data_IF_990729731202
#
_entry.id   IF_990729731202
#
_cell.length_a   1.000
_cell.length_b   1.000
_cell.length_c   1.000
_cell.angle_alpha   90.00
_cell.angle_beta   90.00
_cell.angle_gamma   90.00
#
_symmetry.space_group_name_H-M   'P 1'
#
loop_
_entity.id
_entity.type
_entity.pdbx_description
1 polymer ?
#
# COMPACT_ATOMS: atom_id res chain seq x y z
N UNK A 1 1.03 30.79 17.98
CA UNK A 1 0.75 30.27 16.78
C UNK A 1 -0.46 29.53 16.77
N UNK A 2 -1.52 29.85 16.04
CA UNK A 2 -2.74 29.09 16.26
C UNK A 2 -3.01 27.78 15.70
N UNK A 3 -3.11 27.18 16.60
CA UNK A 3 -3.31 25.41 16.57
C UNK A 3 -4.68 25.11 15.64
N UNK A 4 -4.79 24.45 14.25
CA UNK A 4 -5.96 23.61 13.86
C UNK A 4 -6.54 23.20 14.27
N UNK A 5 -7.61 22.71 15.01
CA UNK A 5 -8.37 21.86 15.57
C UNK A 5 -8.72 20.21 14.64
N UNK A 6 -8.48 19.64 14.59
CA UNK A 6 -8.92 17.68 14.23
C UNK A 6 -10.51 18.36 14.22
N UNK A 7 -10.86 18.61 13.20
CA UNK A 7 -12.11 18.26 13.14
C UNK A 7 -12.58 17.09 12.54
N UNK A 8 -12.20 16.32 11.69
CA UNK A 8 -11.74 15.46 10.97
C UNK A 8 -12.07 13.82 12.34
N UNK A 9 -11.21 14.19 12.98
CA UNK A 9 -11.16 12.79 13.96
C UNK A 9 -12.19 13.09 15.06
N UNK A 10 -12.17 14.15 15.69
CA UNK A 10 -13.67 14.51 16.20
C UNK A 10 -15.26 13.91 15.52
N UNK A 11 -15.32 14.36 14.16
CA UNK A 11 -16.80 13.65 13.59
C UNK A 11 -16.50 12.05 13.46
N UNK A 12 -15.64 11.85 13.04
CA UNK A 12 -15.16 10.28 13.03
C UNK A 12 -15.51 9.40 14.60
N UNK A 13 -14.96 10.16 15.96
CA UNK A 13 -15.74 9.38 16.94
C UNK A 13 -16.99 9.92 17.65
N UNK A 14 -17.52 11.00 17.25
CA UNK A 14 -18.94 11.30 17.51
C UNK A 14 -20.20 10.73 16.45
N UNK A 15 -19.77 10.27 15.13
CA UNK A 15 -20.63 9.34 14.48
C UNK A 15 -20.41 8.26 14.86
N UNK A 16 -19.37 7.57 15.93
CA UNK A 16 -19.24 6.19 16.45
C UNK A 16 -20.20 6.49 17.95
N UNK A 17 -20.96 7.40 18.53
CA UNK A 17 -21.55 7.79 19.50
C UNK A 17 -20.16 7.52 20.72
N UNK A 18 -18.87 7.83 20.58
CA UNK A 18 -17.66 7.55 21.88
C UNK A 18 -17.65 9.03 22.03
N UNK A 19 -17.59 9.05 23.68
CA UNK A 19 -16.93 10.27 24.51
C UNK A 19 -15.43 10.22 23.87
N UNK A 20 -14.73 10.80 24.38
CA UNK A 20 -12.98 11.39 24.16
C UNK A 20 -12.45 10.10 25.10
N UNK A 21 -13.23 9.68 26.44
CA UNK A 21 -12.43 8.82 27.29
C UNK A 21 -13.01 7.57 27.00
N UNK A 22 -14.23 7.24 26.37
CA UNK A 22 -14.43 5.60 25.51
C UNK A 22 -13.28 5.98 24.07
N UNK A 23 -13.14 6.74 23.38
CA UNK A 23 -12.21 6.39 22.35
C UNK A 23 -10.47 6.16 23.32
N UNK A 24 -9.84 7.06 24.16
CA UNK A 24 -9.12 6.57 25.14
C UNK A 24 -9.19 5.18 25.56
N UNK A 25 -10.09 4.55 26.14
CA UNK A 25 -10.30 3.00 26.74
C UNK A 25 -9.97 2.47 25.35
N UNK A 26 -10.94 2.18 24.29
CA UNK A 26 -10.78 1.39 23.07
C UNK A 26 -9.21 1.46 22.41
N UNK A 27 -8.94 2.64 22.11
CA UNK A 27 -7.04 2.68 22.08
C UNK A 27 -6.49 1.47 23.24
N UNK A 28 -6.57 1.42 24.04
CA UNK A 28 -5.99 0.79 25.38
C UNK A 28 -6.39 -0.76 25.04
N UNK A 29 -7.36 -0.76 24.77
CA UNK A 29 -7.63 -2.35 24.71
C UNK A 29 -7.10 -2.71 23.43
N UNK A 30 -6.98 -1.93 22.09
CA UNK A 30 -6.37 -2.07 20.78
C UNK A 30 -4.89 -1.99 21.39
N UNK A 31 -4.33 -2.42 22.32
CA UNK A 31 -3.02 -2.15 22.40
C UNK A 31 -2.23 -0.78 22.90
N UNK A 32 -3.18 0.13 22.88
CA UNK A 32 -2.02 1.70 23.04
C UNK A 32 -2.20 1.81 24.61
N UNK A 33 -1.48 1.48 25.53
CA UNK A 33 -1.65 1.75 27.02
C UNK A 33 -1.84 3.17 27.48
N UNK A 34 -0.72 3.87 26.65
CA UNK A 34 -0.74 5.07 27.03
C UNK A 34 -1.64 6.06 26.10
N UNK A 35 -2.65 5.58 25.68
CA UNK A 35 -3.84 6.14 25.99
C UNK A 35 -4.69 6.72 26.59
N UNK A 36 -4.53 8.27 26.67
CA UNK A 36 -5.75 8.94 27.61
C UNK A 36 -6.39 9.64 27.21
N UNK A 37 -7.70 10.09 27.82
CA UNK A 37 -8.86 11.24 27.18
C UNK A 37 -7.78 12.92 26.90
N UNK A 38 -6.54 13.06 27.84
CA UNK A 38 -6.17 14.21 27.42
C UNK A 38 -5.24 14.04 26.19
N UNK A 39 -5.01 12.95 25.80
CA UNK A 39 -3.97 12.59 24.61
C UNK A 39 -5.22 12.84 23.61
N UNK A 40 -6.19 12.03 23.84
CA UNK A 40 -7.56 12.05 22.47
C UNK A 40 -7.65 13.96 22.53
N UNK A 41 -8.06 14.38 22.95
CA UNK A 41 -8.06 16.12 23.30
C UNK A 41 -6.77 17.19 22.84
N UNK A 42 -5.78 16.85 22.73
CA UNK A 42 -4.86 16.74 22.36
C UNK A 42 -4.60 16.50 20.85
N UNK A 43 -5.02 15.33 20.65
CA UNK A 43 -5.30 15.68 18.48
C UNK A 43 -6.20 16.51 18.50
N UNK A 44 -7.63 16.54 18.84
CA UNK A 44 -8.64 16.93 18.27
C UNK A 44 -8.69 18.13 18.51
N UNK A 45 -7.23 18.99 19.46
CA UNK A 45 -7.43 20.72 19.45
C UNK A 45 -6.30 20.92 18.77
N UNK A 46 -5.82 19.65 17.87
CA UNK A 46 -4.66 20.30 16.90
C UNK A 46 -3.35 20.70 17.50
N UNK A 47 -3.26 20.21 18.67
CA UNK A 47 -2.10 20.65 19.81
C UNK A 47 -0.85 19.68 19.64
N UNK A 48 -1.35 18.08 19.29
CA UNK A 48 -0.08 17.19 18.56
C UNK A 48 -0.73 17.34 16.87
N UNK A 49 0.20 17.42 16.61
CA UNK A 49 -0.18 17.34 14.45
C UNK A 49 -0.24 16.27 14.09
N UNK A 50 0.47 15.33 14.49
CA UNK A 50 0.49 13.70 14.25
C UNK A 50 1.17 12.51 15.46
N UNK A 51 0.05 11.56 15.60
CA UNK A 51 0.38 10.72 16.72
C UNK A 51 1.39 9.63 16.76
N UNK A 52 2.38 9.03 17.27
CA UNK A 52 3.30 8.26 17.60
C UNK A 52 2.83 7.14 16.59
N UNK A 53 3.49 6.42 15.86
CA UNK A 53 3.46 5.52 15.06
C UNK A 53 2.27 4.10 15.69
N UNK A 54 2.98 3.78 17.20
CA UNK A 54 1.98 3.40 17.68
C UNK A 54 0.09 3.87 18.19
N UNK A 55 0.30 4.57 18.32
CA UNK A 55 -0.83 5.80 18.36
C UNK A 55 -1.84 6.02 17.22
N UNK A 56 -1.10 5.87 16.14
CA UNK A 56 -1.73 6.18 14.13
C UNK A 56 -2.49 4.97 13.96
N UNK A 57 -1.47 4.00 14.47
CA UNK A 57 -2.25 1.85 13.99
C UNK A 57 -3.62 1.51 15.19
N UNK A 58 -3.41 2.77 16.58
CA UNK A 58 -4.20 1.81 17.16
C UNK A 58 -5.36 2.76 16.61
N UNK A 59 -5.61 3.86 16.18
CA UNK A 59 -6.29 5.14 16.05
C UNK A 59 -6.83 4.07 14.85
N UNK A 60 -5.78 4.09 13.44
CA UNK A 60 -6.87 2.97 12.20
C UNK A 60 -7.74 1.95 12.49
N UNK A 61 -6.95 1.08 13.62
CA UNK A 61 -7.72 0.01 14.16
C UNK A 61 -8.88 0.60 14.33
N UNK A 62 -9.07 1.15 15.84
CA UNK A 62 -10.43 1.70 16.92
C UNK A 62 -10.96 2.33 15.43
N UNK A 63 -10.80 2.96 14.39
CA UNK A 63 -11.58 3.57 13.94
C UNK A 63 -11.98 3.38 12.59
N UNK A 64 -11.38 1.76 12.01
CA UNK A 64 -11.77 1.51 10.95
C UNK A 64 -11.81 2.78 9.72
N UNK A 65 -10.72 3.16 9.88
CA UNK A 65 -10.09 4.56 8.96
C UNK A 65 -8.88 4.91 8.78
N UNK A 66 -8.09 5.30 7.72
CA UNK A 66 -6.68 5.46 8.00
C UNK A 66 -6.24 6.68 8.46
N UNK A 67 -5.19 7.14 9.13
CA UNK A 67 -4.69 8.26 9.90
C UNK A 67 -4.79 9.50 8.96
N UNK A 68 -4.91 9.36 7.87
CA UNK A 68 -5.19 10.65 6.98
C UNK A 68 -6.32 10.86 6.37
N UNK A 69 -7.79 10.27 6.90
CA UNK A 69 -9.03 10.30 6.90
C UNK A 69 -9.12 10.63 8.33
N UNK A 70 -8.71 10.63 9.48
CA UNK A 70 -8.84 11.40 10.83
C UNK A 70 -8.32 12.71 10.78
N UNK A 71 -7.87 13.49 9.74
CA UNK A 71 -7.35 14.68 9.97
C UNK A 71 -5.89 14.97 10.22
N UNK A 72 -4.75 13.56 9.95
CA UNK A 72 -3.26 13.74 10.81
C UNK A 72 -2.64 13.83 9.02
N UNK A 73 -2.02 14.91 8.48
CA UNK A 73 -2.33 14.75 7.30
C UNK A 73 -0.74 14.23 7.21
N UNK A 74 0.07 13.78 6.31
CA UNK A 74 1.02 12.44 5.66
C UNK A 74 2.31 13.15 6.42
N UNK A 75 3.11 12.80 7.05
CA UNK A 75 4.31 12.90 7.37
C UNK A 75 5.00 13.04 6.50
N UNK A 76 5.46 14.06 6.21
CA UNK A 76 6.56 14.85 4.83
C UNK A 76 7.74 14.41 6.23
N UNK A 77 8.76 13.42 5.73
CA UNK A 77 10.04 12.91 6.16
C UNK A 77 10.89 14.24 5.90
N UNK A 78 10.71 15.36 6.65
CA UNK A 78 11.75 16.15 6.40
C UNK A 78 12.99 15.55 7.28
N UNK A 79 14.01 15.90 6.42
CA UNK A 79 15.55 16.09 6.73
C UNK A 79 15.41 17.57 7.02
N UNK A 80 15.88 18.24 8.65
CA UNK A 80 16.51 19.31 8.87
C UNK A 80 17.33 19.72 8.17
N UNK A 81 18.07 20.54 7.91
CA UNK A 81 19.48 21.44 8.65
C UNK A 81 19.13 22.96 7.92
N UNK A 82 19.24 23.95 8.66
CA UNK A 82 19.88 24.89 8.96
C UNK A 82 19.50 26.25 8.03
N UNK A 83 18.87 27.47 8.55
CA UNK A 83 20.08 28.78 8.26
C UNK A 83 18.62 29.69 7.49
N UNK A 84 18.21 30.52 8.50
CA UNK A 84 18.05 32.06 7.83
C UNK A 84 18.49 32.69 6.36
N UNK A 85 17.10 33.48 6.09
CA UNK A 85 16.96 34.80 6.44
C UNK A 85 15.72 35.45 5.50
N UNK A 86 15.07 36.40 6.83
CA UNK A 86 13.81 37.16 6.31
C UNK A 86 14.27 38.15 4.98
N UNK A 87 13.08 38.16 3.94
CA UNK A 87 12.83 39.61 3.97
C UNK A 87 11.96 40.15 3.12
N UNK A 88 10.33 40.49 3.49
CA UNK A 88 9.58 40.71 3.46
C UNK A 88 9.45 41.52 2.25
N UNK A 89 8.69 41.67 0.83
CA UNK A 89 7.87 42.40 0.47
C UNK A 89 6.63 42.02 -1.04
N UNK A 90 5.60 42.72 -0.31
CA UNK A 90 3.91 42.50 -1.12
C UNK A 90 4.51 42.66 -2.68
N UNK A 91 3.53 41.97 -3.72
CA UNK A 91 3.10 42.50 -4.65
C UNK A 91 1.56 41.54 -5.29
N UNK A 92 1.20 42.14 -5.30
CA UNK A 92 0.11 41.69 -5.84
C UNK A 92 -0.85 40.74 -6.78
N UNK A 93 -1.33 39.71 -6.64
CA UNK A 93 -2.29 38.86 -7.65
C UNK A 93 -2.65 39.47 -8.94
N UNK A 94 -2.14 38.62 -10.00
CA UNK A 94 -3.13 38.59 -11.20
C UNK A 94 -3.94 37.30 -11.53
N UNK A 95 -4.86 36.88 -11.73
CA UNK A 95 -5.31 36.05 -12.23
C UNK A 95 -4.49 35.14 -13.82
N UNK A 96 -4.05 34.55 -13.31
CA UNK A 96 -3.22 33.26 -15.01
C UNK A 96 -3.62 32.09 -14.94
N UNK A 97 -4.35 31.90 -16.31
CA UNK A 97 -4.39 31.00 -16.54
C UNK A 97 -3.45 29.58 -16.13
N UNK A 98 -4.57 28.42 -15.91
CA UNK A 98 -3.45 27.26 -15.51
C UNK A 98 -2.53 26.88 -16.59
N UNK A 99 -1.41 27.60 -16.77
CA UNK A 99 -0.14 27.11 -17.89
C UNK A 99 0.45 25.76 -17.09
N UNK A 100 -0.17 24.33 -17.94
CA UNK A 100 0.12 23.08 -18.00
C UNK A 100 1.87 23.36 -17.64
N UNK A 101 2.28 23.41 -16.00
CA UNK A 101 3.48 22.88 -16.11
C UNK A 101 3.52 21.28 -17.04
N UNK A 102 4.09 21.28 -17.68
CA UNK A 102 4.76 20.04 -18.38
C UNK A 102 5.12 18.86 -17.31
N UNK A 103 4.58 18.31 -17.17
CA UNK A 103 5.43 16.87 -16.37
C UNK A 103 6.16 16.47 -16.69
N UNK A 104 7.51 16.52 -16.49
CA UNK A 104 8.53 16.23 -16.54
C UNK A 104 8.28 14.48 -16.05
N UNK A 105 7.24 13.62 -15.90
CA UNK A 105 7.45 12.69 -16.02
C UNK A 105 8.74 12.34 -16.35
N UNK A 106 9.98 11.68 -15.51
CA UNK A 106 10.69 10.81 -15.76
C UNK A 106 9.84 9.50 -16.18
N UNK A 107 9.47 9.55 -17.78
CA UNK A 107 9.54 8.01 -18.35
C UNK A 107 10.37 7.00 -17.43
N UNK A 108 9.97 6.02 -17.07
CA UNK A 108 10.63 4.95 -16.47
C UNK A 108 10.18 4.21 -17.90
N UNK A 109 11.10 4.41 -18.83
CA UNK A 109 10.94 3.42 -20.39
C UNK A 109 12.03 2.65 -20.29
N UNK A 110 11.57 1.64 -19.41
CA UNK A 110 12.11 0.56 -19.38
C UNK A 110 10.99 -0.74 -19.66
N UNK A 111 11.51 -1.80 -20.53
CA UNK A 111 10.57 -2.85 -20.67
C UNK A 111 10.95 -3.78 -19.08
N UNK A 112 9.64 -3.68 -18.97
CA UNK A 112 9.42 -4.63 -17.48
C UNK A 112 9.66 -6.48 -17.73
N UNK A 113 9.49 -6.59 -19.17
CA UNK A 113 9.44 -8.23 -19.13
C UNK A 113 10.36 -8.62 -19.09
N UNK A 114 10.37 -10.32 -18.28
CA UNK A 114 11.19 -11.21 -17.72
C UNK A 114 10.84 -12.16 -16.88
N UNK A 115 11.53 -12.64 -16.33
CA UNK A 115 11.39 -13.44 -15.33
C UNK A 115 11.49 -12.27 -13.83
N UNK A 116 10.89 -12.98 -13.07
CA UNK A 116 10.33 -12.26 -11.72
C UNK A 116 10.26 -12.79 -10.43
N UNK A 117 10.85 -12.89 -9.25
CA UNK A 117 10.27 -13.95 -8.45
C UNK A 117 9.02 -12.26 -7.76
N UNK A 118 7.90 -13.36 -7.43
CA UNK A 118 6.78 -12.47 -6.97
C UNK A 118 6.87 -12.65 -5.44
N UNK A 119 6.35 -12.24 -4.62
CA UNK A 119 6.37 -12.77 -3.18
C UNK A 119 4.96 -11.95 -2.74
N UNK A 120 4.04 -12.52 -2.10
CA UNK A 120 2.78 -12.30 -1.28
C UNK A 120 2.79 -12.15 -0.05
N UNK A 121 1.93 -11.35 1.11
CA UNK A 121 1.43 -11.68 2.21
C UNK A 121 0.31 -12.02 2.50
N UNK A 122 -0.21 -12.68 2.65
CA UNK A 122 -1.80 -12.87 3.21
C UNK A 122 -2.26 -13.41 4.96
N UNK A 123 -3.05 -13.16 5.14
CA UNK A 123 -3.97 -13.60 6.18
C UNK A 123 -4.83 -14.70 6.20
N UNK A 124 -4.09 -15.86 6.98
CA UNK A 124 -5.77 -17.20 6.56
C UNK A 124 -6.50 -16.76 8.39
N UNK A 125 -7.75 -16.44 7.98
CA UNK A 125 -8.63 -16.58 8.79
C UNK A 125 -8.97 -18.06 9.50
N UNK A 126 -8.88 -18.49 8.53
CA UNK A 126 -9.52 -20.19 9.12
C UNK A 126 -8.14 -21.06 9.73
N UNK A 127 -6.65 -20.29 9.67
CA UNK A 127 -5.85 -20.89 10.56
C UNK A 127 -5.29 -19.98 11.16
N UNK A 128 -5.62 -18.26 11.30
CA UNK A 128 -5.51 -17.66 12.42
C UNK A 128 -4.04 -17.14 12.19
N UNK A 129 -3.15 -17.61 10.94
CA UNK A 129 -1.71 -17.22 10.75
C UNK A 129 -1.96 -16.09 9.56
N UNK A 130 -0.49 -15.39 8.93
CA UNK A 130 -0.20 -15.04 8.10
C UNK A 130 1.00 -16.00 7.43
N UNK A 131 0.58 -15.86 6.06
CA UNK A 131 1.43 -16.80 5.31
C UNK A 131 2.29 -16.19 4.46
N UNK A 132 3.40 -16.19 4.01
CA UNK A 132 3.82 -15.34 2.59
C UNK A 132 4.56 -16.83 1.72
N UNK A 133 3.59 -16.23 0.45
CA UNK A 133 4.08 -16.73 -0.93
C UNK A 133 5.10 -16.48 -1.73
N UNK A 134 6.10 -17.47 -1.95
CA UNK A 134 6.58 -16.85 -3.00
C UNK A 134 6.89 -17.77 -4.51
N UNK A 135 6.94 -17.09 -5.84
CA UNK A 135 6.70 -17.86 -6.66
C UNK A 135 7.54 -17.37 -7.83
N UNK A 136 8.01 -17.88 -9.08
CA UNK A 136 8.45 -17.63 -10.27
C UNK A 136 7.37 -16.70 -11.00
N UNK A 137 7.77 -16.19 -11.44
CA UNK A 137 6.12 -15.39 -12.84
C UNK A 137 7.22 -14.67 -14.13
N UNK A 138 6.44 -14.83 -14.98
CA UNK A 138 6.74 -14.45 -16.10
C UNK A 138 6.07 -12.85 -16.34
N UNK A 139 6.72 -11.90 -16.01
CA UNK A 139 5.98 -10.60 -16.76
C UNK A 139 6.42 -9.95 -18.18
N UNK A 140 5.11 -9.90 -18.87
CA UNK A 140 5.37 -9.60 -20.14
C UNK A 140 4.69 -7.59 -20.60
N UNK A 141 5.69 -6.57 -20.69
CA UNK A 141 5.24 -5.43 -20.76
C UNK A 141 4.94 -5.06 -22.23
N UNK A 142 4.14 -4.28 -22.49
CA UNK A 142 3.71 -4.17 -23.63
C UNK A 142 3.16 -2.68 -23.86
N UNK A 143 3.43 -1.45 -24.05
CA UNK A 143 3.05 -0.24 -24.41
C UNK A 143 2.78 0.28 -22.70
N UNK A 144 1.61 0.09 -22.19
CA UNK A 144 0.87 0.51 -20.95
C UNK A 144 1.09 -0.46 -20.04
N UNK A 145 0.62 -2.15 -20.80
CA UNK A 145 -0.18 -2.94 -20.26
C UNK A 145 1.45 -4.00 -19.55
N UNK A 146 1.42 -4.39 -18.37
CA UNK A 146 1.59 -5.44 -17.76
C UNK A 146 1.03 -6.50 -17.33
N UNK A 147 1.55 -7.74 -18.01
CA UNK A 147 0.64 -8.93 -17.70
C UNK A 147 1.66 -9.44 -16.96
N UNK A 148 1.36 -10.33 -15.69
CA UNK A 148 2.04 -11.25 -14.76
C UNK A 148 1.44 -13.00 -14.08
N UNK A 149 1.85 -13.61 -14.89
CA UNK A 149 2.00 -15.35 -15.04
C UNK A 149 2.78 -15.33 -13.75
N UNK A 150 2.49 -16.40 -13.12
CA UNK A 150 2.89 -17.49 -12.48
C UNK A 150 3.65 -18.59 -13.50
N UNK A 151 4.64 -18.59 -13.13
CA UNK A 151 5.38 -19.99 -13.93
C UNK A 151 4.80 -21.89 -13.44
N UNK A 152 4.36 -22.23 -14.35
CA UNK A 152 4.75 -23.62 -14.04
C UNK A 152 5.21 -24.31 -13.06
N UNK A 153 5.41 -25.17 -12.22
CA UNK A 153 5.67 -25.56 -11.15
C UNK A 153 6.56 -24.62 -10.33
N UNK A 154 6.88 -23.50 -10.13
CA UNK A 154 6.66 -22.55 -8.91
C UNK A 154 6.25 -22.56 -8.39
N UNK A 155 4.90 -22.68 -7.93
CA UNK A 155 3.70 -22.47 -6.94
C UNK A 155 2.90 -23.88 -7.49
N UNK A 156 2.17 -24.04 -6.63
CA UNK A 156 0.88 -25.23 -6.61
C UNK A 156 -0.48 -24.31 -7.17
N UNK A 157 -0.14 -23.32 -6.79
CA UNK A 157 -1.43 -22.15 -7.22
C UNK A 157 -0.88 -21.14 -8.52
N UNK A 158 -1.94 -21.29 -9.19
CA UNK A 158 -1.58 -20.12 -10.50
C UNK A 158 -2.27 -18.65 -9.72
N UNK A 159 -1.41 -17.67 -10.16
CA UNK A 159 -1.37 -16.95 -10.17
C UNK A 159 -1.22 -15.67 -11.63
N UNK A 160 -2.18 -14.50 -11.59
CA UNK A 160 -1.94 -13.77 -12.65
C UNK A 160 -2.49 -12.38 -12.11
N UNK A 161 -1.96 -11.20 -12.89
CA UNK A 161 -1.91 -10.03 -12.86
C UNK A 161 -2.50 -9.40 -14.19
N UNK A 162 -3.22 -8.16 -14.51
CA UNK A 162 -3.54 -7.40 -15.34
C UNK A 162 -3.30 -6.40 -14.97
N UNK A 163 -2.42 -5.59 -15.11
CA UNK A 163 -1.82 -4.34 -15.16
C UNK A 163 -1.80 -2.97 -15.77
N UNK A 164 -1.98 -1.53 -15.45
CA UNK A 164 -1.62 -1.07 -16.14
C UNK A 164 -0.74 0.29 -15.73
N UNK A 165 0.19 0.43 -16.11
CA UNK A 165 1.47 1.35 -16.04
C UNK A 165 1.25 2.67 -16.41
N UNK A 166 1.36 3.76 -15.46
CA UNK A 166 1.29 5.14 -15.59
C UNK A 166 2.22 5.84 -14.81
N UNK A 167 3.28 6.15 -15.69
CA UNK A 167 4.82 6.68 -14.92
C UNK A 167 5.15 5.30 -14.42
N UNK A 168 5.67 5.55 -12.84
CA UNK A 168 6.01 4.04 -12.06
C UNK A 168 5.15 3.50 -11.43
N UNK A 169 3.88 3.55 -11.91
CA UNK A 169 2.82 3.26 -11.16
C UNK A 169 2.26 1.94 -11.89
N UNK A 170 2.04 0.69 -11.40
CA UNK A 170 1.20 -0.02 -12.14
C UNK A 170 0.03 -0.68 -11.45
N UNK A 171 -1.09 -0.51 -11.40
CA UNK A 171 -2.38 -0.47 -11.24
C UNK A 171 -3.65 -1.35 -12.22
N UNK A 172 -3.70 -2.54 -11.45
CA UNK A 172 -5.35 -3.69 -12.07
C UNK A 172 -5.31 -4.61 -10.71
N UNK A 173 -5.65 -5.22 -11.84
CA UNK A 173 -6.07 -6.71 -11.08
C UNK A 173 -5.48 -7.56 -10.97
N UNK A 174 -5.61 -8.72 -9.85
CA UNK A 174 -5.11 -10.33 -9.60
C UNK A 174 -5.97 -10.82 -9.46
N UNK A 175 -5.94 -12.27 -9.97
CA UNK A 175 -6.05 -13.37 -9.38
C UNK A 175 -5.59 -14.40 -9.35
N UNK A 176 -5.84 -15.67 -8.40
CA UNK A 176 -5.19 -16.86 -8.09
C UNK A 176 -6.44 -17.84 -7.82
N UNK A 177 -5.83 -19.29 -8.24
CA UNK A 177 -6.57 -20.18 -8.51
C UNK A 177 -5.82 -21.36 -7.00
N UNK A 178 -5.94 -21.41 -5.73
CA UNK A 178 -5.37 -22.17 -4.98
C UNK A 178 -5.16 -23.56 -5.29
N UNK A 179 -4.06 -24.30 -5.17
CA UNK A 179 -4.35 -25.69 -5.39
C UNK A 179 -4.98 -26.73 -4.57
N UNK A 180 -5.57 -27.66 -6.23
CA UNK A 180 -7.04 -28.38 -5.29
C UNK A 180 -6.57 -29.69 -4.40
N UNK A 181 -5.47 -29.58 -3.98
CA UNK A 181 -5.09 -30.66 -3.39
C UNK A 181 -4.87 -29.77 -1.58
N UNK A 182 -4.42 -28.61 -1.97
CA UNK A 182 -4.34 -27.49 -0.81
C UNK A 182 -5.25 -27.25 0.24
N UNK A 183 -4.83 -26.52 1.06
CA UNK A 183 -5.82 -26.19 2.11
C UNK A 183 -7.46 -25.18 1.43
N UNK A 184 -7.47 -24.69 0.44
CA UNK A 184 -8.83 -23.72 -0.15
C UNK A 184 -9.12 -24.40 -1.35
N UNK A 185 -8.50 -25.91 -1.38
CA UNK A 185 -9.03 -26.91 -2.19
C UNK A 185 -9.47 -26.06 -3.50
N UNK A 186 -8.76 -25.36 -4.40
CA UNK A 186 -8.83 -24.91 -5.58
C UNK A 186 -9.38 -23.83 -5.62
N UNK A 187 -9.80 -22.95 -4.90
CA UNK A 187 -10.90 -21.34 -4.84
C UNK A 187 -9.71 -20.61 -5.34
N UNK A 188 -11.19 -19.98 -5.99
CA UNK A 188 -10.37 -18.73 -6.69
C UNK A 188 -10.53 -17.50 -5.60
N UNK A 189 -9.33 -16.96 -5.62
CA UNK A 189 -9.15 -15.68 -5.47
C UNK A 189 -8.78 -14.54 -6.33
N UNK A 190 -9.39 -13.12 -6.10
CA UNK A 190 -9.46 -11.90 -6.88
C UNK A 190 -9.19 -10.62 -6.44
N UNK A 191 -8.76 -9.84 -7.02
CA UNK A 191 -8.68 -8.34 -6.52
C UNK A 191 -8.46 -7.42 -7.17
N UNK A 192 -7.79 -6.23 -6.70
CA UNK A 192 -7.32 -5.59 -7.04
C UNK A 192 -5.67 -5.38 -6.24
N UNK A 193 -4.53 -4.46 -7.23
CA UNK A 193 -3.29 -4.39 -6.83
C UNK A 193 -2.55 -2.78 -7.49
N UNK A 194 -1.80 -2.16 -7.01
CA UNK A 194 -1.18 -0.85 -7.21
C UNK A 194 0.57 -1.53 -6.70
N UNK A 195 1.25 -1.55 -7.79
CA UNK A 195 2.62 -1.48 -7.28
C UNK A 195 3.36 -0.33 -7.83
N UNK A 196 4.42 0.00 -7.01
CA UNK A 196 5.42 1.31 -7.47
C UNK A 196 6.12 0.57 -8.11
N UNK A 197 6.87 0.78 -9.60
CA UNK A 197 8.48 0.50 -9.92
C UNK A 197 9.46 1.22 -9.40
N UNK A 198 10.28 1.10 -9.17
CA UNK A 198 11.64 1.71 -9.07
C UNK A 198 12.23 2.07 -9.76
N UNK A 199 13.21 3.21 -9.84
CA UNK A 199 13.76 3.68 -10.56
C UNK A 199 14.54 2.84 -10.89
N UNK A 200 15.44 1.93 -11.27
CA UNK A 200 15.88 0.64 -11.93
C UNK A 200 15.25 0.11 -12.52
N UNK A 201 13.69 -0.02 -12.48
CA UNK A 201 13.23 -1.08 -13.33
C UNK A 201 13.61 -2.51 -12.70
N UNK A 202 13.79 -2.75 -11.74
CA UNK A 202 14.01 -4.30 -11.32
C UNK A 202 13.52 -4.58 -9.84
N UNK A 203 12.18 -3.57 -9.38
CA UNK A 203 11.60 -4.23 -8.29
C UNK A 203 10.27 -3.48 -8.36
N UNK A 204 8.96 -4.12 -8.41
CA UNK A 204 7.89 -3.63 -8.16
C UNK A 204 7.41 -3.82 -6.54
N UNK A 205 6.50 -3.02 -6.10
CA UNK A 205 6.32 -3.10 -4.54
C UNK A 205 5.34 -2.30 -4.54
N UNK A 206 4.03 -3.07 -3.62
CA UNK A 206 3.10 -2.73 -3.13
C UNK A 206 1.78 -3.39 -2.18
N UNK A 207 0.56 -2.65 -2.86
CA UNK A 207 -0.39 -3.88 -1.99
C UNK A 207 -1.56 -4.74 -2.78
N UNK A 208 -2.02 -5.29 -2.34
CA UNK A 208 -2.92 -6.06 -2.75
C UNK A 208 -4.15 -5.62 -2.14
N UNK A 209 -5.55 -5.87 -2.60
CA UNK A 209 -6.63 -6.11 -2.05
C UNK A 209 -7.52 -7.19 -2.21
N UNK A 210 -8.50 -7.84 -1.57
CA UNK A 210 -9.24 -9.15 -2.27
C UNK A 210 -10.09 -9.43 -1.49
N UNK A 211 -11.26 -9.58 -1.64
CA UNK A 211 -12.44 -9.88 -0.72
C UNK A 211 -12.38 -11.70 -0.09
N UNK A 212 -12.21 -12.05 0.95
CA UNK A 212 -12.36 -12.68 1.64
C UNK A 212 -13.74 -13.84 1.91
N UNK A 213 -13.91 -14.73 2.51
CA UNK A 213 -15.24 -15.20 3.02
C UNK A 213 -16.25 -13.77 3.32
N UNK A 214 -17.38 -13.91 3.52
CA UNK A 214 -18.44 -12.52 4.06
C UNK A 214 -18.20 -11.58 3.86
N UNK A 215 -17.62 -11.06 2.46
CA UNK A 215 -17.69 -9.95 1.56
C UNK A 215 -16.19 -8.98 2.42
N UNK A 216 -15.39 -9.94 3.48
CA UNK A 216 -14.14 -9.43 4.14
C UNK A 216 -13.44 -8.87 3.52
N UNK A 217 -12.96 -7.04 3.34
CA UNK A 217 -11.47 -6.76 2.40
C UNK A 217 -10.04 -7.06 3.13
N UNK A 218 -9.34 -7.91 2.66
CA UNK A 218 -8.30 -8.51 2.92
C UNK A 218 -7.05 -7.66 2.20
N UNK A 219 -6.10 -7.14 2.34
CA UNK A 219 -4.76 -6.74 1.90
C UNK A 219 -3.89 -7.13 2.98
N UNK A 220 -2.23 -6.94 1.92
CA UNK A 220 -1.04 -7.68 2.01
C UNK A 220 -0.01 -6.71 0.85
N UNK A 221 1.20 -7.16 1.26
CA UNK A 221 2.43 -6.40 0.59
C UNK A 221 2.12 -7.89 -0.67
N UNK A 222 2.49 -6.50 -1.37
CA UNK A 222 3.43 -7.64 -2.60
C UNK A 222 4.12 -7.17 -3.33
N UNK A 223 5.35 -7.82 -3.57
CA UNK A 223 6.84 -7.14 -4.27
C UNK A 223 6.76 -8.68 -5.44
N UNK A 224 7.63 -7.77 -6.49
CA UNK A 224 7.53 -8.80 -7.82
C UNK A 224 9.61 -7.85 -7.49
N UNK A 225 10.74 -8.92 -7.95
CA UNK A 225 11.81 -8.66 -7.81
C UNK A 225 12.26 -9.28 -9.07
N UNK A 226 13.28 -8.25 -10.26
CA UNK A 226 13.40 -9.05 -11.53
C UNK A 226 14.76 -10.28 -11.13
N UNK A 227 14.63 -11.24 -11.77
CA UNK A 227 16.00 -12.41 -11.82
C UNK A 227 16.64 -12.48 -13.40
N UNK A 228 15.62 -12.71 -14.30
CA UNK A 228 16.22 -12.72 -15.42
C UNK A 228 15.17 -11.75 -16.42
N UNK A 229 15.92 -10.79 -17.26
CA UNK A 229 15.46 -9.64 -18.16
C UNK A 229 14.77 -10.81 -19.60
N UNK A 230 15.38 -11.75 -19.91
CA UNK A 230 15.09 -12.95 -21.19
C UNK A 230 13.95 -13.67 -20.89
N UNK A 231 12.68 -13.31 -21.54
CA UNK A 231 11.38 -14.59 -21.37
C UNK A 231 11.55 -15.50 -22.61
N UNK A 232 12.84 -15.64 -23.30
CA UNK A 232 12.96 -17.52 -24.04
C UNK A 232 12.52 -18.69 -23.45
N UNK A 233 12.02 -19.39 -23.97
CA UNK A 233 11.33 -20.86 -23.50
C UNK A 233 12.94 -21.35 -22.56
N UNK A 234 13.77 -21.01 -23.16
CA UNK A 234 14.58 -21.73 -22.00
C UNK A 234 15.08 -21.42 -21.21
N UNK A 235 14.89 -19.89 -20.93
CA UNK A 235 14.60 -18.90 -19.80
C UNK A 235 13.41 -19.36 -18.65
N UNK A 236 12.37 -19.46 -19.39
CA UNK A 236 11.16 -19.81 -18.84
C UNK A 236 10.95 -21.02 -17.96
N UNK A 237 11.87 -22.30 -18.63
CA UNK A 237 11.56 -23.39 -18.52
C UNK A 237 12.51 -23.40 -17.00
N UNK A 238 13.91 -23.10 -17.09
CA UNK A 238 14.29 -23.24 -15.88
C UNK A 238 13.84 -22.51 -14.64
N UNK A 239 13.38 -21.62 -14.86
CA UNK A 239 12.44 -20.98 -13.42
C UNK A 239 11.13 -21.72 -13.27
N UNK A 240 10.66 -23.08 -14.05
CA UNK A 240 9.62 -23.80 -13.47
C UNK A 240 10.49 -24.84 -12.12
N UNK A 241 10.21 -24.26 -11.66
CA UNK A 241 10.98 -25.22 -10.03
C UNK A 241 10.67 -24.13 -9.24
N UNK A 242 10.21 -25.16 -7.81
CA UNK A 242 9.87 -24.30 -6.71
C UNK A 242 11.32 -23.20 -6.44
N UNK A 243 10.72 -22.03 -5.62
CA UNK A 243 11.56 -20.62 -5.06
C UNK A 243 12.46 -21.33 -3.69
N UNK A 244 13.88 -21.75 -4.34
CA UNK A 244 14.60 -21.94 -2.95
C UNK A 244 14.59 -21.16 -1.80
N UNK A 245 14.19 -21.75 -0.29
CA UNK A 245 14.29 -21.03 0.82
C UNK A 245 15.63 -20.46 1.04
#
# INVERSE_FOLDING_TARGET
>A
MRTTPNTALRAARTARLMSQDDLARALREAGCVSATKRLVQRWESGATAYPRPSHAQALERVMKLPIESLGFGAVRAGRGIGGLNDNSRDVESPVGTFDSVPAAAARVSGDHSGVWLSRYEYYSTGRDATFTVAHYAVVLHHDTQITVRSLPGSSPSVTEMDLTADGNVATGTWSERTAVDGYYRGARYHGAVQLLIDPTGNRMAGKWIGFGKDFEINSGPWELVLQESNTSKSTLDAYQRPVEA
#
